data_IF_107561009605
#
_entry.id   IF_107561009605
#
_cell.length_a   1.000
_cell.length_b   1.000
_cell.length_c   1.000
_cell.angle_alpha   90.00
_cell.angle_beta   90.00
_cell.angle_gamma   90.00
#
_symmetry.space_group_name_H-M   'P 1'
#
loop_
_entity.id
_entity.type
_entity.pdbx_description
1 polymer ?
#
# COMPACT_ATOMS: atom_id res chain seq x y z
N UNK A 1 29.14 -20.11 35.47
CA UNK A 1 28.54 -18.79 34.92
C UNK A 1 29.25 -18.30 33.68
N UNK A 2 30.36 -18.78 33.30
CA UNK A 2 30.88 -17.92 31.97
C UNK A 2 30.32 -18.30 30.53
N UNK A 3 29.85 -19.48 30.17
CA UNK A 3 28.65 -19.98 29.35
C UNK A 3 28.15 -19.00 29.14
N UNK A 4 27.07 -18.69 30.11
CA UNK A 4 25.83 -18.68 30.19
C UNK A 4 25.82 -17.03 29.45
N UNK A 5 26.67 -16.44 29.74
CA UNK A 5 26.93 -15.00 29.48
C UNK A 5 27.55 -14.32 27.82
N UNK A 6 27.65 -15.64 27.52
CA UNK A 6 28.07 -15.68 25.69
C UNK A 6 27.05 -15.97 24.94
N UNK A 7 26.35 -16.94 25.68
CA UNK A 7 24.68 -16.87 24.77
C UNK A 7 24.13 -15.50 25.10
N UNK A 8 23.80 -14.81 26.34
CA UNK A 8 23.07 -13.76 26.51
C UNK A 8 23.74 -12.35 25.19
N UNK A 9 25.17 -12.68 25.10
CA UNK A 9 25.63 -11.77 23.91
C UNK A 9 25.74 -11.95 22.80
N UNK A 10 25.39 -13.64 22.73
CA UNK A 10 24.90 -13.87 21.21
C UNK A 10 23.52 -13.32 20.59
N UNK A 11 22.54 -13.22 21.73
CA UNK A 11 21.18 -12.93 21.34
C UNK A 11 21.06 -11.34 20.63
N UNK A 12 22.74 -10.25 20.64
CA UNK A 12 22.15 -9.34 20.44
C UNK A 12 21.98 -9.21 19.12
N UNK A 13 23.33 -9.98 18.28
CA UNK A 13 23.50 -9.79 16.30
C UNK A 13 22.12 -10.16 16.37
N UNK A 14 21.66 -11.46 16.96
CA UNK A 14 20.36 -12.14 16.33
C UNK A 14 19.51 -11.42 16.63
N UNK A 15 19.40 -10.71 17.63
CA UNK A 15 17.83 -9.42 17.46
C UNK A 15 18.05 -8.30 16.70
N UNK A 16 19.47 -7.84 16.14
CA UNK A 16 19.26 -6.76 15.64
C UNK A 16 19.23 -7.20 14.09
N UNK A 17 19.75 -8.57 13.80
CA UNK A 17 19.34 -8.75 12.24
C UNK A 17 17.86 -9.26 11.79
N UNK A 18 17.30 -10.21 12.91
CA UNK A 18 15.62 -10.05 12.66
C UNK A 18 14.84 -8.74 12.75
N UNK A 19 15.50 -7.67 13.46
CA UNK A 19 14.75 -6.49 13.19
C UNK A 19 15.10 -5.84 12.12
N UNK A 20 16.10 -5.89 11.57
CA UNK A 20 16.29 -5.37 10.41
C UNK A 20 15.87 -5.92 8.94
N UNK A 21 16.09 -7.01 9.18
CA UNK A 21 14.58 -7.93 8.00
C UNK A 21 13.63 -7.64 8.14
N UNK A 22 13.04 -8.04 9.44
CA UNK A 22 11.79 -7.93 9.12
C UNK A 22 11.06 -5.99 9.42
N UNK A 23 12.36 -5.31 9.28
CA UNK A 23 11.44 -3.74 9.24
C UNK A 23 11.68 -3.99 7.53
N UNK A 24 12.67 -4.31 6.75
CA UNK A 24 13.11 -4.39 4.68
C UNK A 24 11.28 -4.69 4.48
N UNK A 25 10.60 -5.95 5.27
CA UNK A 25 9.98 -6.92 5.01
C UNK A 25 8.37 -5.83 4.95
N UNK A 26 8.42 -4.90 6.28
CA UNK A 26 7.81 -3.89 6.62
C UNK A 26 7.41 -2.88 5.66
N UNK A 27 8.31 -2.38 5.53
CA UNK A 27 8.75 -1.25 4.48
C UNK A 27 8.30 -1.81 3.02
N UNK A 28 8.67 -2.87 2.61
CA UNK A 28 8.68 -3.59 1.30
C UNK A 28 6.65 -3.60 1.06
N UNK A 29 5.89 -4.23 2.19
CA UNK A 29 4.92 -4.19 2.28
C UNK A 29 4.11 -3.24 2.11
N UNK A 30 4.48 -2.13 2.62
CA UNK A 30 3.89 -0.67 2.66
C UNK A 30 4.22 -0.48 1.49
N UNK A 31 4.84 -0.67 0.61
CA UNK A 31 5.39 0.11 -0.75
C UNK A 31 4.68 -0.93 -1.81
N UNK A 32 3.92 -2.22 -1.55
CA UNK A 32 2.67 -2.47 -2.50
C UNK A 32 3.30 -2.50 -3.83
N UNK A 33 3.65 -3.61 -4.42
CA UNK A 33 4.16 -3.65 -5.52
C UNK A 33 3.74 -3.18 -6.61
N UNK A 34 3.70 -2.31 -7.78
CA UNK A 34 3.29 -1.61 -8.51
C UNK A 34 3.27 -2.67 -9.94
N UNK A 35 1.75 -2.59 -10.29
CA UNK A 35 1.91 -3.51 -12.05
C UNK A 35 1.68 -2.69 -12.40
N UNK A 36 0.97 -1.39 -12.53
CA UNK A 36 0.60 -0.49 -13.49
C UNK A 36 0.29 0.87 -12.71
N UNK A 37 0.83 1.72 -13.92
CA UNK A 37 0.80 3.16 -13.89
C UNK A 37 0.21 3.85 -15.09
N UNK A 38 -0.50 4.27 -14.87
CA UNK A 38 -0.94 5.52 -16.04
C UNK A 38 -1.42 7.09 -15.47
N UNK A 39 -1.08 8.17 -16.12
CA UNK A 39 -1.98 9.54 -16.09
C UNK A 39 -3.11 9.42 -15.46
N UNK A 40 -3.86 10.18 -14.84
CA UNK A 40 -5.42 10.69 -14.95
C UNK A 40 -6.03 11.35 -16.30
N UNK A 41 -4.98 12.43 -17.08
CA UNK A 41 -5.07 12.66 -18.21
C UNK A 41 -5.79 11.57 -19.64
N UNK A 42 -5.12 10.13 -19.52
CA UNK A 42 -5.13 9.30 -20.58
C UNK A 42 -6.81 8.43 -20.51
N UNK A 43 -7.43 8.46 -19.19
CA UNK A 43 -8.79 8.18 -19.54
C UNK A 43 -8.98 6.61 -19.34
N UNK A 44 -8.10 5.78 -20.10
CA UNK A 44 -7.69 4.52 -19.91
C UNK A 44 -6.73 3.40 -20.39
N UNK A 45 -6.09 2.51 -19.70
CA UNK A 45 -5.41 2.26 -20.20
C UNK A 45 -5.65 0.35 -20.11
N UNK A 46 -4.47 -0.15 -20.21
CA UNK A 46 -4.21 -1.68 -20.31
C UNK A 46 -3.51 -2.44 -19.60
N UNK A 47 -3.69 -3.12 -18.82
CA UNK A 47 -2.31 -3.76 -17.53
C UNK A 47 -2.68 -5.32 -17.78
N UNK A 48 -1.40 -6.35 -17.56
CA UNK A 48 -1.22 -7.43 -17.63
C UNK A 48 -1.02 -7.88 -15.71
N UNK A 49 -2.29 -8.81 -15.53
CA UNK A 49 -1.75 -9.48 -13.96
C UNK A 49 -1.23 -10.96 -14.16
N UNK A 50 -0.01 -11.12 -13.55
CA UNK A 50 1.01 -12.34 -13.82
C UNK A 50 0.69 -13.29 -12.90
N UNK A 51 0.07 -12.90 -11.76
CA UNK A 51 -0.44 -13.62 -10.32
C UNK A 51 -1.62 -13.71 -10.19
N UNK A 52 -2.24 -14.63 -10.03
CA UNK A 52 -3.79 -14.74 -9.29
C UNK A 52 -4.07 -13.68 -7.83
N UNK A 53 -4.49 -12.66 -7.39
CA UNK A 53 -4.31 -12.40 -6.26
C UNK A 53 -5.68 -10.93 -6.15
N UNK A 54 -5.12 -10.44 -5.04
CA UNK A 54 -5.76 -8.88 -4.36
C UNK A 54 -4.99 -8.33 -4.85
N UNK A 55 -5.74 -7.18 -5.26
CA UNK A 55 -5.35 -5.77 -6.31
C UNK A 55 -5.78 -4.69 -5.41
N UNK A 56 -5.07 -3.45 -5.24
CA UNK A 56 -5.37 -1.91 -5.28
C UNK A 56 -5.41 -0.84 -6.36
N UNK A 57 -6.44 -0.36 -6.70
CA UNK A 57 -6.49 0.80 -7.34
C UNK A 57 -6.09 2.56 -6.52
N UNK A 58 -5.12 2.44 -6.58
CA UNK A 58 -4.10 4.09 -6.14
C UNK A 58 -4.04 4.97 -6.80
N UNK A 59 -4.67 6.21 -6.13
CA UNK A 59 -4.11 7.60 -6.76
C UNK A 59 -2.99 8.16 -6.04
N UNK A 60 -2.02 8.23 -7.08
CA UNK A 60 -0.73 9.05 -6.27
C UNK A 60 -0.66 10.69 -7.16
N UNK A 61 -0.28 11.19 -6.11
CA UNK A 61 -0.35 12.76 -7.01
C UNK A 61 0.71 13.65 -5.73
N UNK A 62 0.72 15.05 -6.06
CA UNK A 62 1.07 16.11 -5.53
C UNK A 62 0.33 16.30 -4.28
N UNK A 63 1.48 16.14 -3.31
CA UNK A 63 0.78 16.97 -1.76
C UNK A 63 0.08 17.91 -1.69
N UNK A 64 -0.83 18.59 -1.06
CA UNK A 64 -1.69 19.88 -1.06
C UNK A 64 -1.91 20.27 -2.66
N UNK A 65 -2.43 19.07 -3.64
CA UNK A 65 -3.21 19.71 -4.35
C UNK A 65 -4.45 19.12 -4.29
N UNK A 66 -5.60 19.78 -5.39
CA UNK A 66 -6.76 19.44 -5.40
C UNK A 66 -7.18 17.92 -5.69
N UNK A 67 -6.87 16.89 -4.95
CA UNK A 67 -7.41 15.45 -5.51
C UNK A 67 -8.21 15.38 -6.52
N UNK A 68 -8.57 14.61 -7.40
CA UNK A 68 -9.24 13.97 -8.68
C UNK A 68 -10.62 12.69 -8.01
N UNK A 69 -10.25 12.78 -6.52
CA UNK A 69 -11.04 12.00 -5.80
C UNK A 69 -12.64 12.06 -6.09
N UNK A 70 -13.42 10.90 -6.38
CA UNK A 70 -14.79 11.63 -6.59
C UNK A 70 -15.46 12.21 -7.83
N UNK A 71 -14.34 12.75 -8.42
CA UNK A 71 -15.29 13.34 -10.21
C UNK A 71 -15.04 12.50 -11.21
N UNK A 72 -14.41 11.02 -10.87
CA UNK A 72 -14.80 10.16 -11.38
C UNK A 72 -14.64 9.01 -11.00
N UNK A 73 -15.24 7.48 -11.44
CA UNK A 73 -15.41 6.29 -11.12
C UNK A 73 -14.61 5.35 -11.99
N UNK A 74 -14.21 4.14 -11.58
CA UNK A 74 -13.52 3.11 -12.16
C UNK A 74 -13.84 2.27 -12.70
N UNK A 75 -13.84 1.61 -13.76
CA UNK A 75 -14.27 0.38 -14.10
C UNK A 75 -12.76 -0.85 -14.79
N UNK A 76 -13.40 -1.55 -14.67
CA UNK A 76 -12.27 -3.07 -15.01
C UNK A 76 -13.03 -3.54 -15.41
N UNK A 77 -12.52 -4.05 -16.60
CA UNK A 77 -13.01 -5.52 -17.97
C UNK A 77 -11.77 -6.07 -18.13
N UNK A 78 -11.93 -7.67 -18.06
CA UNK A 78 -11.17 -8.60 -18.14
C UNK A 78 -11.00 -8.39 -20.26
N UNK A 79 -10.16 -8.33 -20.59
CA UNK A 79 -9.77 -8.10 -22.07
C UNK A 79 -10.37 -9.24 -22.97
N UNK A 80 -10.33 -10.34 -22.64
CA UNK A 80 -10.65 -11.63 -23.18
C UNK A 80 -11.92 -12.42 -23.16
N UNK A 81 -12.69 -11.97 -22.07
CA UNK A 81 -13.85 -12.22 -21.16
C UNK A 81 -14.80 -11.65 -21.72
N UNK A 82 -14.59 -9.67 -21.51
CA UNK A 82 -15.70 -9.14 -21.47
C UNK A 82 -15.94 -8.28 -20.03
N UNK A 83 -15.85 -9.30 -18.92
CA UNK A 83 -16.65 -9.07 -17.50
C UNK A 83 -15.94 -8.70 -16.83
N UNK A 84 -16.83 -7.31 -16.36
CA UNK A 84 -16.48 -6.46 -15.65
C UNK A 84 -16.31 -7.06 -14.00
N UNK A 85 -15.45 -6.50 -13.65
CA UNK A 85 -14.85 -7.09 -12.08
C UNK A 85 -15.41 -5.98 -11.17
N UNK A 86 -16.14 -6.64 -10.48
CA UNK A 86 -16.45 -5.75 -9.08
C UNK A 86 -15.50 -5.00 -8.33
N UNK A 87 -15.86 -4.21 -7.85
CA UNK A 87 -14.49 -3.01 -7.18
C UNK A 87 -15.28 -3.00 -5.62
N UNK A 88 -14.20 -3.46 -4.47
CA UNK A 88 -14.84 -2.78 -3.63
C UNK A 88 -14.35 -1.53 -2.84
N UNK A 89 -15.07 -0.80 -2.33
CA UNK A 89 -15.22 0.64 -1.87
C UNK A 89 -13.78 -0.09 -0.45
N UNK A 90 -13.25 1.02 -0.71
CA UNK A 90 -12.07 1.12 0.88
C UNK A 90 -12.59 2.39 1.77
N UNK A 91 -13.29 2.08 2.74
CA UNK A 91 -13.91 2.97 3.66
C UNK A 91 -12.64 3.77 4.60
N UNK A 92 -11.80 3.03 5.12
CA UNK A 92 -11.12 3.87 5.99
C UNK A 92 -9.58 3.85 4.76
N UNK A 93 -9.50 4.52 3.93
CA UNK A 93 -8.55 5.10 3.38
C UNK A 93 -6.97 4.72 3.52
N UNK A 94 -6.44 3.35 3.02
CA UNK A 94 -5.00 4.37 3.46
C UNK A 94 -4.37 4.98 2.71
N UNK A 95 -3.24 5.81 3.30
CA UNK A 95 -2.72 6.94 2.78
C UNK A 95 -1.51 6.70 3.40
N UNK A 96 -0.68 6.70 2.06
CA UNK A 96 1.02 6.69 1.97
C UNK A 96 1.50 8.37 1.78
N UNK A 97 2.08 9.05 2.74
CA UNK A 97 2.68 10.27 3.01
C UNK A 97 4.11 10.00 2.50
N UNK A 98 4.50 10.36 0.86
CA UNK A 98 5.85 10.68 0.79
C UNK A 98 6.15 11.96 1.34
N UNK A 99 7.25 12.22 1.12
CA UNK A 99 7.68 13.86 1.41
C UNK A 99 7.41 14.85 0.37
N UNK A 100 7.06 14.35 -1.19
CA UNK A 100 6.01 15.67 -1.87
C UNK A 100 5.15 15.02 -2.37
N UNK A 101 5.00 13.48 -2.29
CA UNK A 101 3.86 12.98 -3.00
C UNK A 101 2.92 12.27 -2.03
N UNK A 102 1.71 11.98 -2.44
CA UNK A 102 0.73 11.18 -1.12
C UNK A 102 0.11 10.22 -2.37
N UNK A 103 -0.16 9.06 -1.73
CA UNK A 103 -0.75 7.64 -2.15
C UNK A 103 -2.14 7.47 -1.64
N UNK A 104 -3.28 7.23 -1.93
CA UNK A 104 -4.26 7.25 -1.66
C UNK A 104 -4.99 6.07 -2.53
N UNK A 105 -5.53 4.80 -1.34
CA UNK A 105 -6.30 3.55 -2.27
C UNK A 105 -7.37 4.01 -1.77
N UNK A 106 -8.02 3.92 -3.19
CA UNK A 106 -9.64 4.09 -3.15
C UNK A 106 -10.72 2.75 -3.13
N UNK A 107 -10.27 1.64 -4.00
CA UNK A 107 -10.71 0.62 -4.75
C UNK A 107 -9.68 -0.83 -4.20
N UNK A 108 -10.05 -1.86 -4.00
CA UNK A 108 -9.43 -3.18 -4.13
C UNK A 108 -10.48 -4.32 -4.77
N UNK A 109 -9.74 -4.91 -5.77
CA UNK A 109 -10.53 -6.05 -6.59
C UNK A 109 -9.76 -7.58 -6.53
N UNK A 110 -10.19 -8.63 -6.13
CA UNK A 110 -9.72 -9.51 -6.97
C UNK A 110 -9.42 -9.52 -8.55
N UNK A 111 -8.65 -10.61 -9.18
CA UNK A 111 -8.18 -10.46 -10.03
C UNK A 111 -7.39 -11.76 -10.61
N UNK A 112 -7.77 -12.70 -11.43
CA UNK A 112 -6.58 -13.81 -11.80
C UNK A 112 -5.54 -13.56 -12.94
N UNK A 113 -4.75 -14.21 -13.62
CA UNK A 113 -3.82 -13.62 -14.27
C UNK A 113 -4.45 -14.03 -15.91
N UNK A 114 -3.90 -12.33 -16.75
CA UNK A 114 -4.91 -11.73 -17.59
C UNK A 114 -4.64 -10.78 -17.53
N UNK A 115 -4.72 -10.18 -19.06
CA UNK A 115 -4.98 -8.81 -19.51
C UNK A 115 -6.18 -8.46 -19.09
N UNK A 116 -6.14 -6.89 -18.37
CA UNK A 116 -7.61 -6.33 -18.34
C UNK A 116 -6.99 -4.93 -18.75
N UNK A 117 -7.98 -4.16 -19.00
CA UNK A 117 -8.62 -3.05 -19.36
C UNK A 117 -9.15 -2.23 -18.08
N UNK A 118 -8.50 -0.64 -17.70
CA UNK A 118 -8.73 -0.05 -17.07
C UNK A 118 -9.32 1.24 -17.27
N UNK A 119 -10.46 1.72 -17.24
CA UNK A 119 -11.42 2.96 -17.48
C UNK A 119 -11.87 4.21 -16.19
N UNK A 120 -11.75 5.46 -16.32
CA UNK A 120 -11.58 6.30 -15.75
C UNK A 120 -13.29 6.90 -16.05
N UNK A 121 -14.31 6.31 -16.85
CA UNK A 121 -15.63 6.67 -17.05
C UNK A 121 -16.56 6.17 -16.31
N UNK A 122 -16.25 5.53 -15.21
CA UNK A 122 -17.08 4.70 -14.36
C UNK A 122 -17.61 5.72 -13.23
N UNK A 123 -18.70 5.49 -12.77
CA UNK A 123 -19.58 5.86 -11.44
C UNK A 123 -18.98 6.14 -10.47
N UNK A 124 -18.40 7.36 -10.27
CA UNK A 124 -17.83 7.64 -8.74
C UNK A 124 -18.95 7.00 -7.35
N UNK A 125 -18.48 6.31 -6.26
CA UNK A 125 -19.34 6.33 -5.46
C UNK A 125 -19.97 7.08 -4.90
N UNK A 126 -21.03 7.27 -3.85
CA UNK A 126 -22.09 8.34 -3.39
C UNK A 126 -20.98 9.06 -2.37
N UNK A 127 -19.87 8.23 -1.35
CA UNK A 127 -19.25 8.46 -0.55
C UNK A 127 -17.98 9.39 -0.90
N UNK A 128 -17.45 9.43 -2.24
CA UNK A 128 -16.68 9.42 -3.24
C UNK A 128 -16.75 11.23 -3.81
N UNK A 129 -18.29 11.16 -4.29
CA UNK A 129 -18.86 12.19 -4.18
C UNK A 129 -19.43 13.32 -3.53
N UNK A 130 -19.87 12.73 -2.32
CA UNK A 130 -19.88 13.57 -1.25
C UNK A 130 -18.55 14.63 -0.96
N UNK A 131 -17.18 13.84 -0.91
CA UNK A 131 -15.94 14.02 -0.48
C UNK A 131 -15.96 14.97 -1.61
N UNK A 132 -15.56 15.04 -2.67
CA UNK A 132 -16.07 15.81 -3.89
C UNK A 132 -16.51 17.06 -3.44
N UNK A 133 -17.92 16.78 -3.15
CA UNK A 133 -18.56 17.95 -2.70
C UNK A 133 -18.44 18.86 -1.85
N UNK A 134 -18.01 18.47 -0.91
CA UNK A 134 -17.57 19.56 0.31
C UNK A 134 -15.70 19.90 0.00
N UNK A 135 -14.99 19.51 -0.73
CA UNK A 135 -13.46 19.93 -1.91
C UNK A 135 -13.87 20.62 -2.23
N UNK A 136 -15.14 20.54 -3.57
CA UNK A 136 -15.38 21.87 -4.48
C UNK A 136 -15.73 23.17 -3.32
N UNK A 137 -16.41 22.95 -2.49
CA UNK A 137 -16.57 24.27 -2.38
C UNK A 137 -15.88 25.06 -1.08
N UNK A 138 -14.43 23.92 -0.92
CA UNK A 138 -13.30 24.56 -0.13
C UNK A 138 -12.36 25.15 -0.81
N UNK A 139 -11.81 24.41 -2.11
CA UNK A 139 -10.78 24.93 -3.12
C UNK A 139 -11.56 25.05 -4.65
N UNK A 140 -11.72 26.15 -4.91
CA UNK A 140 -12.32 25.91 -6.23
C UNK A 140 -11.54 26.50 -7.09
N UNK A 141 -9.89 26.12 -7.14
CA UNK A 141 -9.14 25.36 -8.05
C UNK A 141 -9.50 24.72 -8.85
N UNK A 142 -9.51 24.38 -10.49
CA UNK A 142 -9.12 23.26 -11.09
C UNK A 142 -8.91 22.15 -11.15
N UNK A 143 -9.10 21.00 -11.37
CA UNK A 143 -8.37 19.52 -11.24
C UNK A 143 -7.44 19.48 -12.17
N UNK A 144 -5.66 19.31 -11.33
CA UNK A 144 -4.99 19.07 -12.45
C UNK A 144 -4.29 17.85 -12.64
N UNK A 145 -5.20 16.94 -13.77
CA UNK A 145 -5.10 15.64 -13.68
C UNK A 145 -3.56 15.26 -13.87
N UNK A 146 -2.83 16.17 -14.38
CA UNK A 146 -2.02 15.65 -15.22
C UNK A 146 -0.84 15.40 -13.98
N UNK A 147 -0.96 16.11 -12.87
CA UNK A 147 -0.21 15.67 -11.70
C UNK A 147 -0.73 14.35 -10.69
N UNK A 148 -1.58 13.67 -11.19
CA UNK A 148 -2.17 12.52 -10.71
C UNK A 148 -2.02 11.48 -11.82
N UNK A 149 -1.97 10.28 -11.02
CA UNK A 149 -1.47 9.02 -11.64
C UNK A 149 -1.90 7.95 -11.10
N UNK A 150 -3.24 6.89 -12.06
CA UNK A 150 -3.93 5.88 -11.33
C UNK A 150 -2.47 4.74 -11.23
N UNK A 151 -2.75 4.38 -10.20
CA UNK A 151 -1.57 2.86 -10.13
C UNK A 151 -2.41 1.85 -9.93
N UNK A 152 -1.91 0.81 -10.24
CA UNK A 152 -2.62 -0.92 -9.90
C UNK A 152 -1.50 -1.34 -8.94
N UNK A 153 -1.39 -1.72 -7.94
CA UNK A 153 -0.86 -1.96 -6.86
C UNK A 153 -0.95 -3.89 -6.42
N UNK A 154 -0.20 -4.54 -6.33
CA UNK A 154 -0.71 -5.96 -5.82
C UNK A 154 -0.69 -5.83 -4.04
N UNK A 155 -1.83 -6.17 -3.49
CA UNK A 155 -1.84 -6.28 -2.29
C UNK A 155 -0.44 -7.30 -1.79
N UNK A 156 0.25 -6.83 -0.60
CA UNK A 156 1.13 -7.79 -0.15
C UNK A 156 -0.09 -8.60 0.89
N UNK A 157 0.22 -10.40 1.13
CA UNK A 157 -0.06 -10.65 1.74
C UNK A 157 -0.11 -10.31 3.54
N UNK A 158 -1.40 -10.06 3.89
CA UNK A 158 -1.55 -9.88 5.54
C UNK A 158 -1.21 -10.25 6.16
N UNK A 159 -0.28 -11.82 6.07
CA UNK A 159 0.33 -12.65 6.98
C UNK A 159 1.83 -12.26 7.19
N UNK A 160 2.41 -11.55 6.15
CA UNK A 160 3.70 -11.01 5.70
C UNK A 160 3.78 -9.98 6.40
N UNK A 161 2.93 -8.74 6.81
CA UNK A 161 2.64 -8.07 7.78
C UNK A 161 2.60 -8.17 8.93
N UNK A 162 2.20 -9.01 9.78
CA UNK A 162 1.42 -9.85 10.70
C UNK A 162 3.65 -10.24 11.58
N UNK A 163 3.75 -11.12 10.27
CA UNK A 163 4.70 -11.66 10.45
C UNK A 163 6.49 -10.91 10.99
N UNK A 164 6.34 -9.60 10.02
CA UNK A 164 6.99 -8.54 10.24
C UNK A 164 6.88 -7.91 11.28
N UNK A 165 5.73 -7.56 11.75
CA UNK A 165 5.50 -6.96 13.23
C UNK A 165 6.09 -7.54 14.16
N UNK A 166 5.33 -8.98 14.08
CA UNK A 166 5.93 -10.01 15.62
C UNK A 166 7.74 -9.85 15.14
N UNK A 167 8.08 -10.26 14.20
CA UNK A 167 9.94 -10.27 14.15
C UNK A 167 10.72 -9.07 14.43
N UNK A 168 9.78 -7.98 14.32
CA UNK A 168 10.32 -6.64 14.85
C UNK A 168 10.62 -6.39 16.24
N UNK A 169 9.25 -6.92 17.08
CA UNK A 169 9.21 -6.67 18.48
C UNK A 169 10.28 -8.12 19.23
N UNK A 170 9.86 -9.03 18.72
CA UNK A 170 11.26 -9.96 19.26
C UNK A 170 12.33 -9.76 18.56
N UNK A 171 12.63 -8.92 17.53
CA UNK A 171 14.07 -9.02 17.99
C UNK A 171 14.63 -7.72 18.26
N UNK A 172 13.86 -6.97 18.96
CA UNK A 172 13.94 -5.43 19.80
C UNK A 172 14.36 -6.21 21.67
N UNK A 173 13.19 -7.22 21.95
CA UNK A 173 13.17 -7.86 22.87
C UNK A 173 14.81 -8.48 23.20
N UNK A 174 14.94 -9.45 21.64
CA UNK A 174 16.13 -9.90 22.09
C UNK A 174 17.36 -9.27 22.32
N UNK A 175 17.66 -8.30 21.60
CA UNK A 175 18.47 -7.47 21.54
C UNK A 175 18.63 -6.80 23.11
N UNK A 176 17.26 -6.22 23.80
CA UNK A 176 17.59 -5.53 25.28
C UNK A 176 18.02 -6.37 26.12
N UNK A 177 17.05 -8.26 26.09
CA UNK A 177 17.39 -9.19 26.59
C UNK A 177 19.03 -9.38 26.80
N UNK A 178 19.67 -9.17 25.66
CA UNK A 178 21.01 -9.67 25.54
C UNK A 178 21.91 -8.47 26.27
N UNK A 179 21.22 -7.65 26.30
CA UNK A 179 22.19 -6.35 26.76
C UNK A 179 22.19 -6.32 28.41
N UNK A 180 20.58 -6.58 28.68
CA UNK A 180 20.55 -6.48 30.39
C UNK A 180 20.80 -7.55 30.95
N UNK A 181 20.35 -8.85 30.59
CA UNK A 181 20.99 -10.34 31.29
C UNK A 181 22.39 -9.86 31.88
N UNK A 182 23.34 -10.40 31.04
CA UNK A 182 25.00 -10.41 31.43
C UNK A 182 25.32 -9.34 32.37
N UNK A 183 24.25 -8.04 32.41
CA UNK A 183 24.82 -6.86 33.42
C UNK A 183 24.08 -7.26 34.89
N UNK A 184 22.67 -8.03 34.56
CA UNK A 184 22.14 -8.34 35.78
C UNK A 184 22.23 -9.57 36.70
N UNK A 185 22.51 -10.24 35.61
CA UNK A 185 23.23 -11.28 36.30
C UNK A 185 25.09 -11.73 36.69
N UNK A 186 25.67 -10.19 36.75
CA UNK A 186 26.74 -10.13 37.14
C UNK A 186 27.08 -10.05 38.64
#
# INVERSE_FOLDING_TARGET
MKQMNYLFLLLIPIGITLAVISSKHLFRSATAEMVYEMPCSKGEGVFRISEKGNYGIWISGKLFSKSPVGDFGFNIIHQQTGNKIPLSLILMRTSVNGFKTARLELYSFYAEEGTYVISLDGESNAFDKGIAAVRNTIIQKPIDYSLYSVQIRKHSPVYVLFLSIFGLIFGIMATLLGIVLPIALK
#
